data_IF_706569613941
#
_entry.id   IF_706569613941
#
_cell.length_a   1.000
_cell.length_b   1.000
_cell.length_c   1.000
_cell.angle_alpha   90.00
_cell.angle_beta   90.00
_cell.angle_gamma   90.00
#
_symmetry.space_group_name_H-M   'P 1'
#
loop_
_entity.id
_entity.type
_entity.pdbx_description
1 polymer ?
2 polymer ?
3 water ?
#
loop_
_entity_poly.entity_id
_entity_poly.type
_entity_poly.pdbx_seq_one_letter_code
_entity_poly.pdbx_strand_id
2 'polydeoxyribonucleotide' '(DT)(DT)(DT)(DT)(DT)(DT)(DT)(DT)(DT)(DT)(DT)(DT)' ?
#
# COMPACT_ATOMS: atom_id res chain seq x y z
N UNK A 6 9.06 -6.99 -16.63
CA UNK A 6 8.18 -5.83 -16.71
C UNK A 6 7.14 -5.81 -15.59
N UNK A 7 7.02 -4.67 -14.91
CA UNK A 7 6.04 -4.50 -13.85
C UNK A 7 5.95 -3.01 -13.51
N UNK A 8 4.73 -2.53 -13.24
CA UNK A 8 4.51 -1.13 -12.89
C UNK A 8 3.60 -1.01 -11.67
N UNK A 9 3.73 0.12 -10.96
CA UNK A 9 2.87 0.42 -9.82
C UNK A 9 2.49 1.90 -9.82
N UNK A 10 1.30 2.19 -9.30
CA UNK A 10 0.84 3.57 -9.11
C UNK A 10 0.01 3.67 -7.84
N UNK A 11 0.40 4.57 -6.93
CA UNK A 11 -0.41 4.85 -5.75
C UNK A 11 -1.55 5.75 -6.19
N UNK A 12 -2.77 5.20 -6.20
CA UNK A 12 -3.94 5.95 -6.64
C UNK A 12 -4.51 6.81 -5.53
N UNK A 13 -4.39 6.36 -4.29
CA UNK A 13 -4.93 7.10 -3.17
C UNK A 13 -4.16 6.71 -1.92
N UNK A 14 -3.77 7.70 -1.13
CA UNK A 14 -3.16 7.45 0.16
C UNK A 14 -4.23 7.48 1.25
N UNK A 15 -4.32 6.40 2.02
CA UNK A 15 -5.36 6.31 3.03
C UNK A 15 -4.85 6.57 4.44
N UNK A 16 -3.71 5.99 4.81
CA UNK A 16 -3.26 6.08 6.19
C UNK A 16 -1.76 5.81 6.24
N UNK A 17 -1.05 6.58 7.06
CA UNK A 17 0.32 6.26 7.41
C UNK A 17 0.34 5.70 8.82
N UNK A 18 0.96 4.53 8.99
CA UNK A 18 0.98 3.82 10.27
C UNK A 18 2.21 4.12 11.12
N UNK A 19 3.35 4.42 10.51
CA UNK A 19 4.58 4.74 11.24
C UNK A 19 5.65 5.12 10.22
N UNK A 20 6.73 5.71 10.73
CA UNK A 20 7.88 6.08 9.92
C UNK A 20 9.14 5.74 10.70
N UNK A 21 10.19 5.32 10.01
CA UNK A 21 11.40 4.89 10.69
C UNK A 21 12.53 5.91 10.49
N UNK A 22 13.69 5.59 11.07
CA UNK A 22 14.81 6.53 11.10
C UNK A 22 15.32 6.87 9.71
N UNK A 23 15.11 5.99 8.74
CA UNK A 23 15.50 6.29 7.37
C UNK A 23 14.43 7.04 6.61
N UNK A 24 13.33 7.42 7.26
CA UNK A 24 12.26 8.10 6.57
C UNK A 24 11.32 7.20 5.77
N UNK A 25 11.51 5.88 5.79
CA UNK A 25 10.54 5.00 5.15
C UNK A 25 9.28 4.90 6.00
N UNK A 26 8.12 4.91 5.35
CA UNK A 26 6.83 4.90 6.02
C UNK A 26 6.08 3.60 5.74
N UNK A 27 5.35 3.09 6.73
CA UNK A 27 4.38 2.03 6.50
C UNK A 27 3.02 2.68 6.24
N UNK A 28 2.37 2.30 5.13
CA UNK A 28 1.18 3.00 4.66
C UNK A 28 0.11 2.01 4.22
N UNK A 29 -1.16 2.43 4.34
CA UNK A 29 -2.29 1.78 3.68
C UNK A 29 -2.70 2.69 2.53
N UNK A 30 -2.55 2.18 1.30
CA UNK A 30 -2.83 2.92 0.08
C UNK A 30 -3.72 2.07 -0.82
N UNK A 31 -4.33 2.71 -1.82
CA UNK A 31 -4.90 2.01 -2.96
C UNK A 31 -3.88 2.11 -4.09
N UNK A 32 -3.44 0.96 -4.59
CA UNK A 32 -2.32 0.90 -5.53
C UNK A 32 -2.75 0.07 -6.73
N UNK A 33 -2.51 0.59 -7.93
CA UNK A 33 -2.71 -0.18 -9.15
C UNK A 33 -1.40 -0.84 -9.57
N UNK A 34 -1.43 -2.15 -9.77
CA UNK A 34 -0.25 -2.88 -10.22
C UNK A 34 -0.48 -3.32 -11.67
N UNK A 35 0.46 -2.96 -12.54
CA UNK A 35 0.35 -3.24 -13.97
C UNK A 35 -0.94 -2.69 -14.55
N UNK A 36 -1.31 -1.49 -14.12
CA UNK A 36 -2.52 -0.86 -14.62
C UNK A 36 -3.81 -1.59 -14.31
N UNK A 37 -3.80 -2.51 -13.35
CA UNK A 37 -5.03 -3.18 -12.93
C UNK A 37 -5.85 -2.25 -12.04
N UNK A 38 -7.12 -2.57 -11.78
CA UNK A 38 -7.88 -1.76 -10.83
C UNK A 38 -7.20 -1.81 -9.46
N UNK A 39 -7.19 -0.68 -8.78
CA UNK A 39 -6.34 -0.54 -7.61
C UNK A 39 -6.82 -1.47 -6.51
N UNK A 40 -5.88 -1.96 -5.72
CA UNK A 40 -6.21 -2.79 -4.58
C UNK A 40 -5.71 -2.10 -3.31
N UNK A 41 -6.16 -2.60 -2.18
CA UNK A 41 -5.59 -2.15 -0.93
C UNK A 41 -4.18 -2.69 -0.81
N UNK A 42 -3.28 -1.89 -0.26
CA UNK A 42 -1.88 -2.25 -0.20
C UNK A 42 -1.32 -1.72 1.11
N UNK A 43 -0.76 -2.61 1.92
CA UNK A 43 -0.16 -2.25 3.19
C UNK A 43 1.32 -2.54 3.07
N UNK A 44 2.14 -1.49 3.06
CA UNK A 44 3.50 -1.63 2.58
C UNK A 44 4.36 -0.49 3.10
N UNK A 45 5.67 -0.75 3.19
CA UNK A 45 6.66 0.28 3.44
C UNK A 45 7.09 0.94 2.14
N UNK A 46 7.43 2.23 2.24
CA UNK A 46 7.71 3.10 1.11
C UNK A 46 8.89 3.99 1.44
N UNK A 47 9.77 4.19 0.47
CA UNK A 47 10.87 5.13 0.64
C UNK A 47 10.32 6.56 0.76
N UNK A 48 11.14 7.51 1.23
CA UNK A 48 10.64 8.88 1.44
C UNK A 48 9.94 9.51 0.25
N UNK A 49 10.43 9.31 -0.98
CA UNK A 49 9.77 9.91 -2.13
C UNK A 49 8.78 8.97 -2.79
N UNK A 50 8.53 7.81 -2.19
CA UNK A 50 7.64 6.78 -2.71
C UNK A 50 8.11 6.23 -4.05
N UNK A 51 9.39 6.36 -4.38
CA UNK A 51 9.88 5.78 -5.63
C UNK A 51 10.45 4.39 -5.45
N UNK A 52 10.62 3.92 -4.21
CA UNK A 52 11.04 2.55 -3.95
C UNK A 52 9.99 1.88 -3.07
N UNK A 53 9.54 0.69 -3.48
CA UNK A 53 8.64 -0.12 -2.68
C UNK A 53 9.44 -0.92 -1.66
N UNK A 54 8.83 -1.13 -0.49
CA UNK A 54 9.31 -2.09 0.46
C UNK A 54 8.42 -3.31 0.58
N UNK A 55 8.61 -4.05 1.66
CA UNK A 55 7.83 -5.25 1.91
C UNK A 55 6.41 -4.88 2.31
N UNK A 56 5.46 -5.68 1.86
CA UNK A 56 4.08 -5.38 2.18
C UNK A 56 3.16 -6.44 1.61
N UNK A 57 1.86 -6.18 1.71
CA UNK A 57 0.86 -7.13 1.25
C UNK A 57 -0.21 -6.38 0.48
N UNK A 58 -0.70 -6.99 -0.59
CA UNK A 58 -1.83 -6.46 -1.33
C UNK A 58 -3.08 -7.23 -0.95
N UNK A 59 -4.19 -6.51 -0.77
CA UNK A 59 -5.46 -7.12 -0.42
C UNK A 59 -6.54 -6.62 -1.36
N UNK A 60 -7.32 -7.54 -1.91
CA UNK A 60 -8.48 -7.15 -2.69
C UNK A 60 -9.48 -6.43 -1.78
N UNK A 61 -10.39 -5.67 -2.40
CA UNK A 61 -11.46 -5.04 -1.63
C UNK A 61 -12.18 -6.05 -0.73
N UNK A 62 -12.45 -7.24 -1.25
CA UNK A 62 -13.11 -8.28 -0.47
C UNK A 62 -12.28 -8.68 0.75
N UNK A 63 -10.98 -8.97 0.53
CA UNK A 63 -10.11 -9.35 1.65
C UNK A 63 -10.02 -8.23 2.68
N UNK A 64 -9.94 -6.98 2.22
CA UNK A 64 -9.81 -5.86 3.14
C UNK A 64 -11.07 -5.69 3.99
N UNK A 65 -12.25 -5.83 3.38
CA UNK A 65 -13.50 -5.70 4.13
C UNK A 65 -13.65 -6.83 5.15
N UNK A 66 -13.28 -8.04 4.75
CA UNK A 66 -13.24 -9.16 5.70
C UNK A 66 -12.41 -8.81 6.92
N UNK A 67 -11.20 -8.30 6.71
CA UNK A 67 -10.35 -7.88 7.82
C UNK A 67 -11.03 -6.79 8.66
N UNK A 68 -11.61 -5.78 8.01
CA UNK A 68 -12.22 -4.67 8.75
C UNK A 68 -13.39 -5.17 9.61
N UNK A 69 -14.29 -5.94 9.01
CA UNK A 69 -15.40 -6.51 9.77
C UNK A 69 -14.92 -7.30 10.98
N UNK A 70 -13.78 -7.99 10.85
CA UNK A 70 -13.35 -8.89 11.91
C UNK A 70 -12.74 -8.14 13.09
N UNK A 71 -12.23 -6.94 12.87
CA UNK A 71 -11.60 -6.20 13.96
C UNK A 71 -12.25 -4.83 14.16
#
# INVERSE_FOLDING_TARGET
MKKMAEFTFEIEEHLLTLSENEKGWTKEINRVSFNGAPAKFDIRAWSPDHTKMGKGITLSNEEFQTMVDAFKGNLEHHHHHH
#
